data_IF_666022286137
#
_entry.id   IF_666022286137
#
_cell.length_a   1.000
_cell.length_b   1.000
_cell.length_c   1.000
_cell.angle_alpha   90.00
_cell.angle_beta   90.00
_cell.angle_gamma   90.00
#
_symmetry.space_group_name_H-M   'P 1'
#
loop_
_entity.id
_entity.type
_entity.pdbx_description
1 polymer ?
#
# COMPACT_ATOMS: atom_id res chain seq x y z
N UNK A 1 -20.05 8.68 18.68
CA UNK A 1 -19.47 9.66 17.80
C UNK A 1 -19.61 11.15 17.90
N UNK A 2 -19.11 12.33 18.82
CA UNK A 2 -18.51 13.84 18.88
C UNK A 2 -17.74 14.37 18.05
N UNK A 3 -17.71 15.92 18.21
CA UNK A 3 -16.68 16.42 17.47
C UNK A 3 -15.48 16.24 18.12
N UNK A 4 -14.85 16.22 16.98
CA UNK A 4 -12.96 15.68 17.44
C UNK A 4 -13.11 14.40 17.62
N UNK A 5 -13.74 13.35 17.22
CA UNK A 5 -13.37 11.77 16.48
C UNK A 5 -12.53 11.50 15.24
N UNK A 6 -12.22 10.80 15.35
CA UNK A 6 -11.75 10.05 14.16
C UNK A 6 -12.30 9.01 13.57
N UNK A 7 -12.38 8.98 12.21
CA UNK A 7 -12.76 8.25 11.45
C UNK A 7 -11.46 7.91 10.00
N UNK A 8 -11.28 6.50 10.10
CA UNK A 8 -10.59 5.78 9.43
C UNK A 8 -11.26 5.50 7.80
N UNK A 9 -10.28 5.73 7.02
CA UNK A 9 -10.75 5.22 5.62
C UNK A 9 -9.26 4.83 5.13
N UNK A 10 -9.87 3.30 4.85
CA UNK A 10 -8.69 2.06 3.96
C UNK A 10 -8.63 2.24 2.92
N UNK A 11 -7.43 1.93 2.24
CA UNK A 11 -7.23 1.64 0.55
C UNK A 11 -8.03 2.99 -0.24
N UNK A 12 -7.53 4.35 0.56
CA UNK A 12 -7.74 5.46 -0.44
C UNK A 12 -6.46 6.11 -1.02
N UNK A 13 -5.55 4.61 -1.49
CA UNK A 13 -4.52 4.92 -2.41
C UNK A 13 -4.73 5.12 -4.02
N UNK A 14 -5.41 4.67 -4.39
CA UNK A 14 -6.00 5.25 -6.10
C UNK A 14 -7.38 5.94 -6.17
N UNK A 15 -6.98 7.06 -7.05
CA UNK A 15 -7.63 7.82 -7.54
C UNK A 15 -7.81 9.42 -6.61
N UNK A 16 -7.94 8.69 -5.21
CA UNK A 16 -8.01 10.20 -4.27
C UNK A 16 -7.60 11.01 -4.64
N UNK A 17 -6.42 11.26 -3.76
CA UNK A 17 -5.65 12.21 -3.89
C UNK A 17 -5.20 13.08 -5.00
N UNK A 18 -5.05 12.35 -6.36
CA UNK A 18 -4.99 12.21 -7.75
C UNK A 18 -5.66 13.86 -8.21
N UNK A 19 -7.12 13.30 -7.78
CA UNK A 19 -8.28 14.22 -8.58
C UNK A 19 -8.84 15.13 -7.43
N UNK A 20 -8.13 15.82 -6.60
CA UNK A 20 -9.00 16.32 -5.52
C UNK A 20 -8.67 17.60 -5.74
N UNK A 21 -9.45 18.55 -5.55
CA UNK A 21 -9.41 20.06 -5.73
C UNK A 21 -9.60 20.40 -4.43
N UNK A 22 -9.09 22.03 -4.46
CA UNK A 22 -9.29 23.02 -3.44
C UNK A 22 -10.96 23.90 -3.25
N UNK A 23 -11.46 23.27 -3.84
CA UNK A 23 -13.06 23.55 -3.95
C UNK A 23 -13.42 24.24 -2.10
N UNK A 24 -13.87 25.46 -2.96
CA UNK A 24 -14.47 25.79 -1.04
C UNK A 24 -13.10 25.76 0.06
N UNK A 25 -11.92 26.33 -0.55
CA UNK A 25 -10.85 26.61 0.47
C UNK A 25 -10.28 25.70 1.24
N UNK A 26 -11.02 24.28 1.23
CA UNK A 26 -10.20 23.23 2.03
C UNK A 26 -8.75 22.72 1.61
N UNK A 27 -7.71 22.49 2.44
CA UNK A 27 -6.64 22.29 2.17
C UNK A 27 -6.21 20.77 1.77
N UNK A 28 -5.63 20.32 1.05
CA UNK A 28 -5.13 18.61 0.79
C UNK A 28 -4.46 18.41 2.14
N UNK A 29 -5.26 17.03 2.23
CA UNK A 29 -4.73 16.42 3.36
C UNK A 29 -2.83 16.34 3.08
N UNK A 30 -1.90 16.19 4.23
CA UNK A 30 -0.75 15.83 4.27
C UNK A 30 -0.56 14.53 4.36
N UNK A 31 0.49 13.87 3.60
CA UNK A 31 0.76 12.78 3.00
C UNK A 31 2.40 12.47 4.00
N UNK A 32 1.98 11.38 4.86
CA UNK A 32 3.27 10.71 5.58
C UNK A 32 4.15 9.60 5.20
N UNK A 33 4.75 9.62 3.94
CA UNK A 33 5.13 7.85 4.04
C UNK A 33 5.76 7.49 5.23
N UNK A 34 5.80 6.63 5.01
CA UNK A 34 6.86 5.26 6.09
C UNK A 34 6.74 4.00 5.07
N UNK A 35 8.52 3.32 5.71
CA UNK A 35 8.61 2.61 5.09
C UNK A 35 9.55 1.34 6.46
N UNK A 36 9.30 0.40 6.57
CA UNK A 36 9.57 -0.59 7.66
C UNK A 36 11.16 -0.88 7.05
N UNK A 37 11.91 -1.02 8.01
CA UNK A 37 13.58 -0.93 8.12
C UNK A 37 13.83 -2.57 7.20
N UNK A 38 13.16 -3.60 6.86
CA UNK A 38 13.38 -4.33 6.57
C UNK A 38 13.26 -4.39 4.88
N UNK A 39 11.72 -3.75 4.45
CA UNK A 39 11.31 -3.24 3.21
C UNK A 39 12.56 -2.42 2.46
N UNK A 40 13.14 -1.44 3.45
CA UNK A 40 14.35 -0.06 2.81
C UNK A 40 15.56 -1.26 3.00
N UNK A 41 15.78 -2.14 3.28
CA UNK A 41 17.16 -2.79 3.00
C UNK A 41 16.63 -3.94 1.92
N UNK A 42 15.54 -4.40 1.66
CA UNK A 42 15.58 -4.80 0.40
C UNK A 42 15.16 -3.51 -0.58
N UNK A 43 14.67 -2.08 -0.58
CA UNK A 43 15.05 -1.39 -1.69
C UNK A 43 16.30 -1.29 -1.79
N UNK A 44 17.00 -1.08 -1.16
CA UNK A 44 18.57 -0.47 -1.38
C UNK A 44 19.53 -1.95 -2.21
N UNK A 45 19.07 -3.41 -2.09
CA UNK A 45 19.51 -4.64 -2.90
C UNK A 45 18.40 -4.46 -4.17
N UNK A 46 17.39 -3.76 -4.40
CA UNK A 46 16.67 -3.89 -5.60
C UNK A 46 18.08 -2.90 -6.56
N UNK A 47 17.91 -1.71 -5.89
CA UNK A 47 19.04 -0.37 -6.07
C UNK A 47 20.13 -0.87 -7.01
N UNK A 48 21.17 -1.74 -6.17
CA UNK A 48 22.57 -2.13 -6.42
C UNK A 48 21.95 -3.19 -7.34
N UNK A 49 21.84 -4.07 -7.22
CA UNK A 49 21.73 -5.62 -7.96
C UNK A 49 20.18 -6.01 -9.71
N UNK A 50 19.39 -5.02 -9.16
CA UNK A 50 18.22 -5.00 -9.54
C UNK A 50 17.34 -6.05 -9.33
N UNK A 51 16.13 -6.03 -9.58
CA UNK A 51 14.55 -6.77 -8.57
C UNK A 51 15.27 -8.62 -8.87
N UNK A 52 15.47 -8.86 -7.45
CA UNK A 52 15.74 -10.51 -7.53
C UNK A 52 14.78 -11.49 -8.81
N UNK A 53 15.55 -12.47 -9.12
CA UNK A 53 14.36 -13.63 -9.87
C UNK A 53 13.20 -13.61 -9.55
N UNK A 54 12.48 -13.72 -9.67
CA UNK A 54 11.01 -14.93 -9.18
C UNK A 54 11.04 -15.84 -8.94
N UNK A 55 12.12 -16.96 -7.81
CA UNK A 55 11.77 -17.97 -7.62
C UNK A 55 10.45 -18.07 -6.84
N UNK A 56 9.48 -18.94 -8.25
CA UNK A 56 8.20 -19.24 -7.70
C UNK A 56 8.26 -19.91 -6.22
N UNK A 57 6.61 -19.63 -5.78
CA UNK A 57 5.83 -19.74 -4.94
C UNK A 57 7.18 -20.93 -3.88
N UNK A 58 7.58 -20.17 -3.45
CA UNK A 58 8.07 -20.44 -1.64
C UNK A 58 7.27 -20.21 -0.87
N UNK A 59 6.95 -20.92 -0.03
CA UNK A 59 6.27 -20.96 1.78
C UNK A 59 6.56 -19.80 1.82
N UNK A 60 5.32 -19.58 2.98
CA UNK A 60 4.45 -18.27 3.32
C UNK A 60 5.25 -17.75 4.57
N UNK A 61 6.13 -18.57 5.03
CA UNK A 61 6.99 -18.31 6.25
C UNK A 61 8.10 -16.98 6.54
N UNK A 62 8.62 -16.62 5.29
CA UNK A 62 10.25 -15.94 5.69
C UNK A 62 9.85 -14.37 4.83
N UNK A 63 8.74 -13.65 4.05
CA UNK A 63 8.77 -12.21 3.37
C UNK A 63 8.38 -11.79 4.75
N UNK A 64 9.51 -10.38 4.83
CA UNK A 64 8.67 -9.30 6.15
C UNK A 64 7.43 -9.00 5.86
N UNK A 65 6.82 -9.31 7.16
CA UNK A 65 5.29 -8.72 6.90
C UNK A 65 5.40 -7.31 6.45
N UNK A 66 4.46 -6.81 5.41
CA UNK A 66 4.00 -5.78 4.63
C UNK A 66 3.79 -4.75 6.14
N UNK A 67 3.80 -3.32 6.05
CA UNK A 67 3.77 -2.31 7.12
C UNK A 67 1.73 -2.65 7.56
N UNK A 68 0.74 -2.94 6.15
CA UNK A 68 -0.07 -3.40 5.94
C UNK A 68 -0.57 -4.90 6.76
N UNK A 69 0.21 -5.20 6.43
CA UNK A 69 -0.57 -6.84 7.41
C UNK A 69 -0.46 -6.66 8.54
N UNK A 70 0.50 -5.72 9.58
CA UNK A 70 0.32 -5.81 10.68
C UNK A 70 -0.57 -4.84 11.21
N UNK A 71 -2.00 -4.59 10.73
CA UNK A 71 -3.26 -4.02 11.14
C UNK A 71 -4.35 -4.64 11.26
N UNK A 72 -4.13 -6.45 11.24
CA UNK A 72 -5.40 -7.85 11.72
C UNK A 72 -6.07 -7.88 10.87
N UNK A 73 -6.26 -7.05 9.68
CA UNK A 73 -7.14 -7.34 8.44
C UNK A 73 -6.94 -8.97 8.39
N UNK A 74 -8.05 -9.72 8.16
CA UNK A 74 -8.07 -11.02 7.83
C UNK A 74 -8.42 -11.07 5.93
N UNK A 75 -7.32 -11.51 5.18
CA UNK A 75 -7.39 -11.42 3.88
C UNK A 75 -8.67 -12.57 3.16
N UNK A 76 -9.78 -12.31 3.04
CA UNK A 76 -10.06 -13.03 1.85
C UNK A 76 -9.74 -12.82 0.77
N UNK A 77 -9.28 -14.18 -0.37
CA UNK A 77 -8.94 -14.36 -0.99
C UNK A 77 -9.68 -13.82 -1.98
N UNK A 78 -9.58 -12.60 -2.20
CA UNK A 78 -9.92 -11.99 -3.63
C UNK A 78 -8.24 -12.13 -4.53
N UNK A 79 -9.00 -13.55 -5.29
CA UNK A 79 -7.84 -13.44 -6.59
C UNK A 79 -8.28 -12.43 -7.23
N UNK A 80 -6.45 -11.57 -7.32
CA UNK A 80 -6.55 -10.83 -8.11
C UNK A 80 -6.75 -11.01 -9.61
N UNK A 81 -8.01 -11.19 -10.53
CA UNK A 81 -8.32 -11.42 -11.84
C UNK A 81 -7.80 -10.30 -12.92
N UNK A 82 -6.51 -10.12 -12.92
CA UNK A 82 -5.97 -9.67 -14.33
C UNK A 82 -7.41 -9.50 -15.44
N UNK A 83 -7.57 -8.27 -15.38
CA UNK A 83 -9.23 -8.06 -16.76
C UNK A 83 -8.02 -7.30 -17.74
N UNK A 84 -7.54 -8.03 -19.31
CA UNK A 84 -7.32 -7.60 -20.24
C UNK A 84 -8.11 -6.83 -21.07
N UNK A 85 -7.87 -5.42 -20.75
CA UNK A 85 -8.43 -4.44 -21.81
C UNK A 85 -8.45 -4.55 -23.21
N UNK A 86 -8.78 -5.56 -23.99
CA UNK A 86 -8.56 -5.51 -25.52
C UNK A 86 -9.09 -3.75 -26.34
N UNK A 87 -7.98 -3.22 -26.98
CA UNK A 87 -8.37 -2.16 -27.52
C UNK A 87 -8.44 -2.00 -29.02
#
# INVERSE_FOLDING_TARGET
MHVGDWMLFENLGAYAVAAVSTFNGFQRSSIYYVMSRPIWQLMKQIQSHGFPTEVGEQDTGTLPMSCAQESGMDRHPAACASTSINV
#
